data_IF_343968580784
#
_entry.id   IF_343968580784
#
_cell.length_a   1.000
_cell.length_b   1.000
_cell.length_c   1.000
_cell.angle_alpha   90.00
_cell.angle_beta   90.00
_cell.angle_gamma   90.00
#
_symmetry.space_group_name_H-M   'P 1'
#
loop_
_entity.id
_entity.type
_entity.pdbx_description
1 polymer ?
#
# COMPACT_ATOMS: atom_id res chain seq x y z
N UNK A 1 17.36 -12.92 -9.76
CA UNK A 1 18.79 -12.68 -9.51
C UNK A 1 19.37 -12.05 -8.27
N UNK A 2 20.11 -12.55 -7.67
CA UNK A 2 20.73 -11.68 -6.61
C UNK A 2 21.35 -10.22 -7.23
N UNK A 3 22.36 -9.48 -8.32
CA UNK A 3 22.46 -8.60 -9.16
C UNK A 3 21.08 -7.85 -9.28
N UNK A 4 19.99 -8.63 -9.94
CA UNK A 4 18.83 -7.52 -10.17
C UNK A 4 18.57 -7.47 -9.04
N UNK A 5 18.50 -7.82 -7.71
CA UNK A 5 17.52 -7.79 -6.43
C UNK A 5 18.54 -6.47 -5.82
N UNK A 6 19.66 -6.74 -5.88
CA UNK A 6 20.69 -5.73 -5.47
C UNK A 6 20.09 -4.11 -5.98
N UNK A 7 20.67 -4.23 -7.71
CA UNK A 7 20.42 -3.00 -8.27
C UNK A 7 19.19 -2.27 -7.90
N UNK A 8 18.02 -3.17 -7.48
CA UNK A 8 16.71 -2.74 -7.12
C UNK A 8 16.39 -2.05 -5.59
N UNK A 9 17.97 -2.60 -5.24
CA UNK A 9 17.71 -1.94 -3.50
C UNK A 9 18.08 -0.98 -3.63
N UNK A 10 19.43 -0.79 -4.85
CA UNK A 10 20.09 0.41 -4.83
C UNK A 10 18.90 1.81 -5.56
N UNK A 11 18.28 1.52 -6.56
CA UNK A 11 17.17 1.98 -6.85
C UNK A 11 16.06 2.57 -6.24
N UNK A 12 15.61 1.51 -5.05
CA UNK A 12 14.88 2.03 -3.99
C UNK A 12 15.10 2.90 -3.05
N UNK A 13 16.87 3.03 -2.59
CA UNK A 13 17.54 4.02 -2.06
C UNK A 13 17.27 5.00 -2.41
N UNK A 14 18.01 5.07 -3.42
CA UNK A 14 18.21 6.23 -4.46
C UNK A 14 16.83 7.02 -4.67
N UNK A 15 15.85 6.33 -4.88
CA UNK A 15 14.58 7.38 -4.53
C UNK A 15 14.07 7.63 -3.17
N UNK A 16 13.94 6.93 -2.25
CA UNK A 16 13.64 7.50 -1.33
C UNK A 16 15.10 8.55 -0.70
N UNK A 17 16.08 8.66 -0.94
CA UNK A 17 16.88 10.15 -0.72
C UNK A 17 16.91 10.63 -1.59
N UNK A 18 16.09 10.95 -2.27
CA UNK A 18 15.98 11.91 -3.31
C UNK A 18 15.49 13.56 -3.16
N UNK A 19 16.90 14.64 -3.22
CA UNK A 19 16.31 15.76 -2.29
C UNK A 19 15.09 16.24 -3.31
N UNK A 20 14.35 17.30 -2.35
CA UNK A 20 13.32 17.85 -2.68
C UNK A 20 13.66 18.91 -3.73
N UNK A 21 12.98 19.03 -5.30
CA UNK A 21 13.48 20.17 -5.83
C UNK A 21 13.00 21.67 -5.56
N UNK A 22 11.94 21.46 -4.33
CA UNK A 22 11.52 23.13 -4.17
C UNK A 22 10.91 23.52 -2.77
N UNK A 23 11.03 24.32 -2.03
CA UNK A 23 10.11 24.43 -0.52
C UNK A 23 9.05 23.96 -0.20
N UNK A 24 7.99 24.16 -1.80
CA UNK A 24 7.24 23.29 -1.54
C UNK A 24 7.37 22.08 -1.52
N UNK A 25 8.05 21.50 -1.91
CA UNK A 25 7.90 20.07 -2.08
C UNK A 25 8.25 19.80 -0.53
N UNK A 26 9.54 19.61 -0.36
CA UNK A 26 9.52 19.69 1.32
C UNK A 26 8.81 19.95 2.29
N UNK A 27 8.18 21.45 2.45
CA UNK A 27 6.58 21.73 3.24
C UNK A 27 5.70 20.64 2.88
N UNK A 28 5.33 20.04 2.12
CA UNK A 28 4.69 18.64 1.48
C UNK A 28 5.07 17.53 2.94
N UNK A 29 5.95 17.48 2.17
CA UNK A 29 6.71 16.65 3.14
C UNK A 29 6.78 16.30 4.51
N UNK A 30 6.69 17.73 4.83
CA UNK A 30 6.40 17.97 6.54
C UNK A 30 5.57 18.05 6.95
N UNK A 31 4.61 18.40 5.97
CA UNK A 31 3.02 18.13 6.47
C UNK A 31 2.11 16.86 7.06
N UNK A 32 2.99 15.96 5.58
CA UNK A 32 1.96 14.69 5.64
C UNK A 32 2.41 13.99 7.16
N UNK A 33 3.82 14.40 7.57
CA UNK A 33 4.33 13.99 8.92
C UNK A 33 3.25 14.56 9.93
N UNK A 34 2.95 15.73 9.78
CA UNK A 34 2.47 16.43 10.87
C UNK A 34 0.60 16.29 11.20
N UNK A 35 0.07 15.95 9.43
CA UNK A 35 -1.22 15.66 9.80
C UNK A 35 -1.26 14.08 9.95
N UNK A 36 -0.09 13.21 9.62
CA UNK A 36 0.02 11.47 10.37
C UNK A 36 -0.10 11.37 11.69
N UNK A 37 0.08 12.40 12.25
CA UNK A 37 0.84 12.58 13.59
C UNK A 37 1.84 11.59 14.30
N UNK A 38 2.69 11.40 13.42
CA UNK A 38 3.59 10.85 12.71
C UNK A 38 5.33 11.34 13.42
N UNK A 39 5.49 12.04 12.86
CA UNK A 39 6.32 13.59 13.04
C UNK A 39 7.67 12.74 12.87
N UNK A 40 7.62 11.92 11.54
CA UNK A 40 9.16 10.98 11.53
C UNK A 40 10.05 12.15 10.30
N UNK A 41 10.46 13.04 10.96
CA UNK A 41 11.45 13.94 9.54
C UNK A 41 12.14 13.71 8.99
N UNK A 42 12.82 12.33 9.56
CA UNK A 42 14.18 11.99 9.29
C UNK A 42 13.45 10.26 8.57
N UNK A 43 12.20 9.92 7.83
CA UNK A 43 11.53 9.09 7.56
C UNK A 43 12.73 8.47 6.64
N UNK A 44 12.94 8.88 5.65
CA UNK A 44 13.71 8.65 4.31
C UNK A 44 14.73 8.04 4.45
N UNK A 45 15.47 8.41 5.18
CA UNK A 45 17.08 7.89 5.78
C UNK A 45 16.70 6.46 6.66
N UNK A 46 15.74 6.63 7.74
CA UNK A 46 15.76 5.23 8.39
C UNK A 46 14.89 4.03 7.40
N UNK A 47 14.22 4.65 6.26
CA UNK A 47 13.42 3.71 5.71
C UNK A 47 14.78 3.37 4.55
N UNK A 48 15.34 4.23 4.23
CA UNK A 48 16.85 3.85 3.45
C UNK A 48 17.80 2.77 4.28
N UNK A 49 17.98 3.10 4.99
CA UNK A 49 18.51 2.50 6.65
C UNK A 49 17.86 0.84 6.34
N UNK A 50 16.86 0.85 6.57
CA UNK A 50 16.25 -0.74 6.67
C UNK A 50 16.04 -0.95 5.47
N UNK A 51 15.83 -0.87 4.21
CA UNK A 51 15.43 -1.14 3.17
C UNK A 51 17.03 -2.12 2.73
N UNK A 52 18.32 -1.17 3.00
CA UNK A 52 19.41 -1.62 2.91
C UNK A 52 20.02 -3.00 3.64
N UNK A 53 19.38 -3.64 4.95
CA UNK A 53 19.29 -4.43 5.82
C UNK A 53 18.21 -5.74 5.46
N UNK A 54 17.22 -5.39 4.60
CA UNK A 54 16.70 -6.87 4.06
C UNK A 54 17.18 -7.15 3.55
N UNK A 55 17.10 -8.57 3.54
CA UNK A 55 17.54 -9.42 2.65
C UNK A 55 16.62 -10.28 1.37
N UNK A 56 16.91 -10.63 -0.03
CA UNK A 56 16.00 -11.37 -0.68
C UNK A 56 15.34 -12.39 0.23
N UNK A 57 15.68 -13.36 0.73
CA UNK A 57 14.96 -14.05 1.39
C UNK A 57 14.25 -13.67 2.18
N UNK A 58 14.40 -12.85 3.21
CA UNK A 58 13.52 -12.31 3.89
C UNK A 58 12.00 -11.60 3.30
N UNK A 59 12.29 -10.82 1.87
CA UNK A 59 11.89 -10.48 1.25
C UNK A 59 10.38 -11.40 0.28
N UNK A 60 11.06 -12.57 -0.01
CA UNK A 60 10.68 -13.96 -0.48
C UNK A 60 9.51 -14.29 0.54
N UNK A 61 9.91 -14.53 1.71
CA UNK A 61 9.51 -15.45 2.79
C UNK A 61 7.82 -14.17 3.37
N UNK A 62 8.40 -12.81 3.35
CA UNK A 62 7.19 -12.43 3.87
C UNK A 62 6.12 -11.87 1.82
N UNK A 63 6.30 -11.94 1.22
CA UNK A 63 5.85 -12.03 0.17
C UNK A 63 4.91 -13.60 0.02
N UNK A 64 5.58 -14.62 0.55
CA UNK A 64 4.83 -15.88 0.29
C UNK A 64 3.18 -15.46 1.47
N UNK A 65 4.21 -14.94 2.86
CA UNK A 65 3.41 -15.37 3.88
C UNK A 65 2.25 -14.37 3.82
N UNK A 66 1.84 -13.07 3.23
CA UNK A 66 1.44 -11.84 3.40
C UNK A 66 0.85 -11.40 1.78
N UNK A 67 1.18 -11.96 0.84
CA UNK A 67 0.67 -11.36 -0.31
C UNK A 67 0.34 -12.72 -1.09
N UNK A 68 0.66 -14.30 -0.76
CA UNK A 68 0.26 -15.17 -1.20
C UNK A 68 -0.50 -16.16 -0.62
N UNK A 69 -0.71 -16.36 0.60
CA UNK A 69 -1.19 -17.21 1.77
C UNK A 69 -2.41 -16.83 1.91
N UNK A 70 -2.61 -15.54 2.91
CA UNK A 70 -4.28 -14.82 3.11
C UNK A 70 -3.83 -13.70 2.69
N UNK A 71 -4.03 -13.10 1.79
CA UNK A 71 -3.77 -11.43 1.80
C UNK A 71 -5.34 -11.04 1.81
N UNK A 72 -4.99 -9.79 2.51
CA UNK A 72 -6.28 -8.99 2.75
C UNK A 72 -6.48 -8.21 1.35
N UNK A 73 -6.86 -8.53 0.32
CA UNK A 73 -7.35 -7.76 -0.75
C UNK A 73 -9.03 -7.57 -0.96
N UNK A 74 -8.25 -6.04 -1.94
CA UNK A 74 -9.32 -5.53 -1.87
C UNK A 74 -9.33 -5.00 -3.20
N UNK A 75 -10.51 -5.41 -4.31
CA UNK A 75 -10.22 -4.95 -5.31
C UNK A 75 -11.90 -3.81 -5.87
N UNK A 76 -11.62 -2.64 -6.31
CA UNK A 76 -12.21 -1.85 -6.85
C UNK A 76 -12.62 -2.01 -8.58
N UNK A 77 -14.26 -2.16 -8.77
CA UNK A 77 -14.63 -2.32 -10.20
C UNK A 77 -15.55 -0.89 -10.56
N UNK A 78 -14.98 -0.42 -11.39
CA UNK A 78 -16.07 0.85 -11.60
C UNK A 78 -16.48 0.26 -13.42
N UNK A 79 -17.53 0.79 -13.35
CA UNK A 79 -18.33 0.31 -14.55
C UNK A 79 -18.90 2.10 -15.20
N UNK A 80 -19.52 2.08 -16.16
CA UNK A 80 -20.08 2.71 -17.12
C UNK A 80 -21.44 3.57 -16.19
N UNK A 81 -21.46 4.84 -15.83
CA UNK A 81 -22.51 5.32 -14.89
C UNK A 81 -23.70 5.08 -15.51
N UNK A 82 -24.17 4.59 -16.57
CA UNK A 82 -25.09 4.02 -17.18
C UNK A 82 -25.65 2.82 -16.82
N UNK A 83 -25.11 1.95 -16.23
CA UNK A 83 -25.09 0.62 -15.53
C UNK A 83 -26.06 1.02 -14.16
N UNK A 84 -27.09 0.15 -14.07
CA UNK A 84 -28.07 0.53 -12.96
C UNK A 84 -28.03 -0.38 -12.29
N UNK A 85 -26.89 -1.85 -12.29
CA UNK A 85 -26.68 -2.96 -11.60
C UNK A 85 -25.00 -3.40 -11.66
N UNK A 86 -24.02 -2.65 -11.08
CA UNK A 86 -22.75 -2.65 -11.53
C UNK A 86 -22.41 -4.51 -11.40
N UNK A 87 -22.96 -4.79 -9.94
CA UNK A 87 -22.72 -6.29 -9.44
C UNK A 87 -22.70 -7.15 -10.17
N UNK A 88 -23.84 -7.08 -11.51
CA UNK A 88 -24.79 -8.00 -12.50
C UNK A 88 -23.64 -8.09 -13.70
N UNK A 89 -22.70 -6.69 -13.99
CA UNK A 89 -21.77 -7.16 -15.24
C UNK A 89 -20.77 -7.85 -15.13
N UNK A 90 -20.57 -8.63 -16.21
CA UNK A 90 -19.25 -9.05 -16.46
C UNK A 90 -18.03 -8.16 -16.54
N UNK A 91 -16.86 -8.90 -15.39
CA UNK A 91 -15.97 -8.30 -15.11
C UNK A 91 -15.60 -7.75 -16.24
N UNK A 92 -14.28 -6.59 -16.22
CA UNK A 92 -13.72 -5.84 -16.87
C UNK A 92 -12.75 -7.28 -17.56
N UNK A 93 -12.10 -6.84 -18.94
CA UNK A 93 -10.75 -8.16 -19.02
C UNK A 93 -9.58 -7.88 -18.33
N UNK A 94 -9.27 -8.89 -17.59
CA UNK A 94 -8.05 -8.94 -16.58
C UNK A 94 -8.53 -8.56 -15.05
N UNK A 95 -10.15 -8.02 -15.12
CA UNK A 95 -10.52 -8.21 -13.27
C UNK A 95 -10.27 -9.65 -13.39
N UNK A 96 -9.74 -9.58 -11.37
CA UNK A 96 -9.72 -11.12 -10.94
C UNK A 96 -11.18 -11.38 -10.24
N UNK A 97 -11.65 -12.65 -10.58
CA UNK A 97 -13.26 -12.73 -10.21
C UNK A 97 -13.47 -12.90 -8.70
N UNK A 98 -14.11 -12.37 -7.59
CA UNK A 98 -14.55 -12.60 -6.63
C UNK A 98 -14.46 -14.24 -6.31
N UNK A 99 -13.59 -14.41 -5.36
CA UNK A 99 -13.32 -15.77 -5.18
C UNK A 99 -14.11 -16.17 -4.02
N UNK A 100 -14.43 -17.54 -4.00
CA UNK A 100 -15.30 -18.28 -2.68
C UNK A 100 -14.60 -17.95 -1.00
N UNK A 101 -15.51 -16.63 -0.50
CA UNK A 101 -15.60 -16.51 0.82
C UNK A 101 -15.43 -14.75 0.91
N UNK A 102 -15.51 -14.26 -0.47
CA UNK A 102 -15.09 -12.80 -0.63
C UNK A 102 -16.39 -12.18 -0.47
N UNK A 103 -16.44 -10.93 0.02
CA UNK A 103 -17.62 -10.53 -0.04
C UNK A 103 -17.55 -9.26 -0.91
N UNK A 104 -18.62 -8.84 -1.92
CA UNK A 104 -19.30 -7.79 -2.79
C UNK A 104 -19.84 -6.78 -2.31
N UNK A 105 -19.53 -5.48 -2.08
CA UNK A 105 -20.28 -4.86 -1.67
C UNK A 105 -20.39 -3.10 -2.64
N UNK A 106 -21.36 -2.95 -2.96
CA UNK A 106 -21.82 -1.71 -3.97
C UNK A 106 -22.22 -0.54 -3.22
N UNK A 107 -22.00 -0.60 -1.59
CA UNK A 107 -22.33 0.58 -1.40
C UNK A 107 -20.76 0.59 -0.15
N UNK A 108 -19.71 1.29 -0.34
CA UNK A 108 -18.64 1.44 0.27
C UNK A 108 -18.54 1.71 2.12
N UNK A 109 -20.09 2.17 2.50
CA UNK A 109 -20.29 2.55 3.51
C UNK A 109 -20.86 0.91 4.35
N UNK A 110 -21.72 0.11 3.65
CA UNK A 110 -22.02 -1.40 3.96
C UNK A 110 -20.29 -1.80 4.42
N UNK A 111 -19.45 -1.77 3.75
CA UNK A 111 -18.19 -2.35 3.85
C UNK A 111 -17.11 -2.28 5.47
N UNK A 112 -17.59 -0.59 5.55
CA UNK A 112 -17.30 -0.44 6.59
C UNK A 112 -17.78 -0.42 7.70
N UNK A 113 -19.09 -0.65 7.96
CA UNK A 113 -19.72 -0.88 8.63
C UNK A 113 -19.66 -2.46 9.36
N UNK A 114 -19.69 -3.60 8.38
CA UNK A 114 -19.94 -4.82 8.59
C UNK A 114 -18.41 -5.11 8.48
N UNK A 115 -17.15 -4.53 8.28
CA UNK A 115 -15.55 -5.40 8.25
C UNK A 115 -14.82 -4.47 9.35
N UNK A 116 -14.38 -5.42 10.25
CA UNK A 116 -13.10 -5.45 11.29
C UNK A 116 -13.20 -4.34 12.05
N UNK A 117 -12.43 -4.39 13.04
CA UNK A 117 -11.99 -3.02 14.40
C UNK A 117 -10.90 -2.28 13.15
N UNK A 118 -11.71 -0.85 12.91
CA UNK A 118 -10.22 0.05 12.97
C UNK A 118 -9.31 -0.12 13.19
N UNK A 119 -8.11 0.00 12.08
CA UNK A 119 -7.01 -0.22 12.33
C UNK A 119 -6.44 0.55 13.60
N UNK A 120 -5.66 0.25 15.03
CA UNK A 120 -5.25 1.14 15.40
C UNK A 120 -4.63 2.27 15.38
N UNK A 121 -5.16 4.00 15.64
CA UNK A 121 -4.12 4.77 15.61
C UNK A 121 -2.62 4.09 15.70
N UNK A 122 -2.24 5.09 14.69
CA UNK A 122 -0.50 5.19 14.94
C UNK A 122 -0.24 5.86 15.83
N UNK A 123 0.55 5.50 17.28
CA UNK A 123 0.52 6.11 18.34
C UNK A 123 2.18 6.50 18.31
N UNK A 124 2.46 7.77 18.62
CA UNK A 124 4.34 7.66 18.88
C UNK A 124 4.38 7.31 20.06
N UNK A 125 5.60 6.59 19.59
CA UNK A 125 5.98 5.85 20.57
C UNK A 125 7.28 6.87 21.03
N UNK A 126 6.59 7.54 22.46
CA UNK A 126 7.25 8.39 23.23
C UNK A 126 8.33 7.46 23.76
#
# INVERSE_FOLDING_TARGET
GRAAYASNVVAVVAGLLQDDHSIMEESMRHIGEIEAEQYVFDRAEREAEAVRKVSQAELHRWAREVLLSQPRRLSIHSHPGTVKTPASQPLPKGAQPVLDGQSAHEDVAVYYRELLPLPPRHTLRR
#
